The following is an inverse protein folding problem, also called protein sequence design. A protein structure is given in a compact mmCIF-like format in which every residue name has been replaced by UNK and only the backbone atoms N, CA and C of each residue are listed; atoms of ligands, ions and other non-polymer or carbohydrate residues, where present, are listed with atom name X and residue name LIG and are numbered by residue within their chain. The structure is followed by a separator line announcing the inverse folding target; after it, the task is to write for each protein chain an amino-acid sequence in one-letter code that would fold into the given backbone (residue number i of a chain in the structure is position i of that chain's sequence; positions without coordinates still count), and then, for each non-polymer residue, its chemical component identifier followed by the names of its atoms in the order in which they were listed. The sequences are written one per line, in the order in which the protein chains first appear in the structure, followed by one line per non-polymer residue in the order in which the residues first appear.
data_IF_885739726340
#
_entry.id   IF_885739726340
#
_cell.length_a   1.000
_cell.length_b   1.000
_cell.length_c   1.000
_cell.angle_alpha   90.00
_cell.angle_beta   90.00
_cell.angle_gamma   90.00
#
_symmetry.space_group_name_H-M   'P 1'
#
loop_
_entity.id
_entity.type
_entity.pdbx_description
1 polymer ?
#
# COMPACT_ATOMS: atom_id res chain seq x y z
N UNK A 1 13.61 21.57 16.83
CA UNK A 1 12.89 19.90 16.22
C UNK A 1 12.66 20.33 15.02
N UNK A 2 13.04 19.61 13.62
CA UNK A 2 12.52 20.06 12.63
C UNK A 2 10.99 19.79 12.24
N UNK A 3 10.37 20.89 11.08
CA UNK A 3 9.11 20.73 10.79
C UNK A 3 8.97 21.33 9.52
N UNK A 4 8.09 20.57 8.46
CA UNK A 4 7.49 20.82 7.35
C UNK A 4 6.27 21.17 7.65
N UNK A 5 5.14 22.04 6.70
CA UNK A 5 4.02 22.06 7.03
C UNK A 5 3.83 22.84 5.49
N UNK A 6 2.19 22.33 5.19
CA UNK A 6 1.64 23.15 4.33
C UNK A 6 0.02 23.40 4.82
N UNK A 7 -0.74 24.11 3.52
CA UNK A 7 -2.22 24.00 4.04
C UNK A 7 -2.87 23.08 5.23
N UNK A 8 -2.33 21.39 4.94
CA UNK A 8 -3.06 20.83 5.43
C UNK A 8 -2.58 19.73 6.03
N UNK A 9 -1.13 19.50 6.04
CA UNK A 9 -0.33 18.52 6.70
C UNK A 9 0.68 19.65 7.46
N UNK A 10 0.88 18.82 8.67
CA UNK A 10 2.30 19.28 9.22
C UNK A 10 3.15 17.98 9.84
N UNK A 11 4.49 17.79 9.21
CA UNK A 11 5.42 16.96 10.07
C UNK A 11 6.22 17.30 10.97
N UNK A 12 6.05 17.13 12.44
CA UNK A 12 7.01 17.07 13.24
C UNK A 12 8.21 15.86 13.28
N UNK A 13 9.44 16.72 13.33
CA UNK A 13 9.88 15.20 13.28
C UNK A 13 11.29 15.33 14.36
N UNK A 14 11.38 13.89 15.19
CA UNK A 14 12.11 14.07 16.23
C UNK A 14 13.29 13.00 16.03
N UNK A 15 14.00 13.44 15.41
CA UNK A 15 15.23 12.62 15.13
C UNK A 15 16.01 12.03 16.42
N UNK A 16 15.88 12.58 17.66
CA UNK A 16 16.45 12.29 18.45
C UNK A 16 15.96 10.87 19.30
N UNK A 17 14.15 10.84 19.13
CA UNK A 17 13.58 9.51 19.27
C UNK A 17 13.25 8.67 18.51
N UNK A 18 13.83 8.51 17.52
CA UNK A 18 13.32 7.99 15.54
C UNK A 18 12.07 8.26 15.52
N UNK A 19 11.75 9.52 15.67
CA UNK A 19 10.17 9.81 15.83
C UNK A 19 9.56 10.95 14.89
N UNK A 20 8.42 10.60 14.74
CA UNK A 20 7.59 11.99 13.86
C UNK A 20 6.05 12.17 13.87
N UNK A 21 5.95 12.74 13.59
CA UNK A 21 4.53 13.26 13.61
C UNK A 21 3.77 13.78 12.61
N UNK A 22 2.32 13.50 12.25
CA UNK A 22 1.49 13.72 11.17
C UNK A 22 0.30 14.46 11.43
N UNK A 23 0.36 15.62 11.31
CA UNK A 23 -0.48 16.27 11.94
C UNK A 23 -1.78 16.39 10.94
N UNK A 24 -2.85 16.89 10.76
CA UNK A 24 -4.02 17.91 9.99
C UNK A 24 -4.20 18.82 10.51
N UNK A 25 -3.91 20.07 9.83
CA UNK A 25 -3.99 20.98 9.77
C UNK A 25 -6.24 21.26 10.09
N UNK A 26 -6.18 22.09 11.48
CA UNK A 26 -7.59 22.59 12.27
C UNK A 26 -8.11 21.55 12.68
N UNK A 27 -6.89 20.07 13.00
CA UNK A 27 -7.95 18.82 13.50
C UNK A 27 -9.18 18.16 12.59
N UNK A 28 -9.19 18.90 11.65
CA UNK A 28 -10.13 17.87 10.70
C UNK A 28 -10.23 16.57 10.21
N UNK A 29 -8.58 16.06 10.41
CA UNK A 29 -8.80 14.79 10.30
C UNK A 29 -7.80 13.72 11.46
N UNK A 30 -7.70 12.23 11.51
CA UNK A 30 -6.78 12.19 12.56
C UNK A 30 -5.39 12.49 12.55
N UNK A 31 -5.09 12.51 13.90
CA UNK A 31 -3.31 12.55 13.84
C UNK A 31 -2.77 11.41 13.90
N UNK A 32 -1.32 11.48 13.49
CA UNK A 32 -0.55 10.24 13.97
C UNK A 32 0.46 11.17 14.86
N UNK A 33 0.81 10.56 15.87
CA UNK A 33 1.33 11.57 16.62
C UNK A 33 2.59 10.13 17.08
N UNK A 34 3.66 11.29 17.28
CA UNK A 34 4.73 10.06 17.31
C UNK A 34 4.93 8.83 16.98
N UNK A 35 4.55 8.61 15.27
CA UNK A 35 4.96 7.63 14.70
C UNK A 35 6.99 6.98 14.74
N UNK A 36 7.04 6.01 14.77
CA UNK A 36 8.15 5.81 14.77
C UNK A 36 8.49 4.38 13.54
N UNK A 37 10.01 5.18 13.07
CA UNK A 37 10.30 4.28 12.27
C UNK A 37 11.29 3.05 12.39
N UNK A 38 11.27 1.82 11.47
CA UNK A 38 12.69 1.00 11.90
C UNK A 38 12.81 0.38 10.79
N UNK A 39 14.13 -0.32 11.29
CA UNK A 39 14.96 -1.24 9.81
C UNK A 39 15.20 -2.60 11.04
N UNK A 40 14.98 -3.66 10.04
CA UNK A 40 15.81 -5.32 10.76
C UNK A 40 16.36 -5.60 9.60
N UNK A 41 17.38 -6.08 10.51
CA UNK A 41 18.57 -6.69 8.65
C UNK A 41 19.29 -7.13 9.68
N UNK A 42 20.37 -8.06 8.25
CA UNK A 42 21.71 -8.97 8.91
C UNK A 42 22.83 -8.29 8.09
N UNK A 43 24.04 -8.42 9.06
CA UNK A 43 25.62 -8.25 8.35
C UNK A 43 25.78 -9.89 8.81
N UNK A 44 26.48 -10.34 8.09
CA UNK A 44 26.84 -11.97 8.30
C UNK A 44 26.48 -12.47 8.59
N UNK A 45 26.38 -12.78 9.88
CA UNK A 45 25.47 -13.86 10.87
C UNK A 45 25.03 -13.21 12.37
N UNK A 46 24.96 -11.89 11.86
CA UNK A 46 24.26 -10.74 13.07
C UNK A 46 23.48 -10.20 12.33
N UNK A 47 22.26 -10.38 13.36
CA UNK A 47 20.60 -9.36 13.50
C UNK A 47 21.27 -7.89 13.80
N UNK A 48 20.22 -7.09 13.61
CA UNK A 48 19.88 -5.94 13.57
C UNK A 48 19.26 -4.98 13.70
N UNK A 49 18.58 -4.00 14.82
CA UNK A 49 17.87 -3.16 14.46
C UNK A 49 18.41 -1.79 14.53
N UNK A 50 17.40 -0.77 13.91
CA UNK A 50 18.07 0.59 13.94
C UNK A 50 16.65 1.33 13.89
N UNK A 51 16.99 2.50 13.74
CA UNK A 51 16.04 3.75 13.48
C UNK A 51 14.78 4.22 14.04
N UNK A 52 14.20 2.86 15.08
CA UNK A 52 13.33 3.29 15.89
C UNK A 52 13.46 3.96 17.37
N UNK A 53 14.44 3.97 17.72
CA UNK A 53 15.36 4.91 19.21
C UNK A 53 16.29 5.86 19.26
N UNK A 54 16.08 6.28 17.98
CA UNK A 54 16.87 7.46 17.49
C UNK A 54 17.46 7.01 16.35
N UNK A 55 17.71 8.72 15.52
CA UNK A 55 19.08 8.83 14.17
C UNK A 55 20.32 9.24 14.52
N UNK A 56 21.51 8.45 14.51
CA UNK A 56 22.89 8.97 15.42
C UNK A 56 23.52 9.45 14.16
N UNK A 57 23.80 10.57 14.54
CA UNK A 57 25.07 11.63 13.61
C UNK A 57 24.13 11.81 11.98
N UNK A 58 22.66 12.37 12.58
CA UNK A 58 21.85 12.39 11.70
C UNK A 58 22.35 14.25 11.34
N UNK A 59 21.93 14.41 9.76
CA UNK A 59 22.01 16.29 9.10
C UNK A 59 20.88 15.99 8.54
N UNK A 60 20.16 17.22 8.26
CA UNK A 60 18.92 17.54 7.33
C UNK A 60 19.57 18.73 6.72
N UNK A 61 18.52 18.61 5.15
CA UNK A 61 18.71 19.41 4.48
C UNK A 61 17.14 19.76 4.16
N UNK A 62 16.72 20.99 3.37
CA UNK A 62 15.28 21.36 3.20
C UNK A 62 15.55 21.23 1.63
N UNK A 63 14.64 20.49 0.36
CA UNK A 63 14.86 20.46 -0.61
C UNK A 63 13.51 20.64 -1.03
N UNK A 64 13.34 21.66 -2.31
CA UNK A 64 12.21 21.97 -2.90
C UNK A 64 12.56 21.33 -4.31
N UNK A 65 11.20 20.58 -4.44
CA UNK A 65 11.18 19.55 -6.01
C UNK A 65 10.08 20.37 -6.89
N UNK A 66 10.15 20.81 -7.89
CA UNK A 66 9.66 21.15 -9.22
C UNK A 66 9.52 20.50 -10.12
N UNK A 67 8.73 20.25 -10.18
CA UNK A 67 8.37 18.87 -11.56
C UNK A 67 8.63 17.33 -11.35
N UNK A 68 8.08 16.80 -9.85
CA UNK A 68 7.82 15.74 -9.79
C UNK A 68 6.55 14.99 -10.48
N UNK A 69 6.01 13.74 -10.71
CA UNK A 69 5.37 12.83 -11.06
C UNK A 69 3.95 13.31 -9.86
N UNK A 70 3.99 14.16 -8.78
CA UNK A 70 3.05 14.52 -7.69
C UNK A 70 2.93 16.09 -7.99
N UNK A 71 3.70 16.39 -8.72
CA UNK A 71 3.86 18.89 -8.50
C UNK A 71 5.23 18.85 -8.03
N UNK A 72 4.98 20.08 -7.34
CA UNK A 72 5.67 20.45 -6.01
C UNK A 72 5.78 20.02 -4.98
N UNK A 73 7.01 19.74 -4.53
CA UNK A 73 7.44 19.68 -3.16
C UNK A 73 8.35 19.68 -2.48
N UNK A 74 7.71 20.03 -0.88
CA UNK A 74 8.84 20.89 -0.17
C UNK A 74 9.39 19.79 0.77
N UNK A 75 10.78 19.68 0.52
CA UNK A 75 11.15 17.59 1.47
C UNK A 75 12.13 18.01 2.20
N UNK A 76 12.07 17.54 3.24
CA UNK A 76 12.92 17.38 4.37
C UNK A 76 13.96 16.09 4.20
N UNK A 77 15.31 16.12 4.17
CA UNK A 77 16.19 14.85 3.73
C UNK A 77 16.88 14.65 5.45
N UNK A 78 17.06 13.73 5.94
CA UNK A 78 17.65 13.25 7.38
C UNK A 78 18.79 12.14 6.73
N UNK A 79 20.04 12.72 6.29
CA UNK A 79 21.12 11.52 6.06
C UNK A 79 21.20 10.84 7.99
N UNK A 80 21.18 9.71 8.01
CA UNK A 80 21.42 9.56 9.47
C UNK A 80 22.63 7.90 9.25
N UNK A 81 23.60 8.31 9.89
CA UNK A 81 25.02 8.28 9.71
C UNK A 81 25.23 6.95 10.76
N UNK A 82 26.44 6.11 10.93
CA UNK A 82 26.82 5.62 12.16
C UNK A 82 25.80 4.49 12.20
N UNK A 83 24.89 3.59 11.50
CA UNK A 83 23.80 2.48 11.72
C UNK A 83 24.46 1.57 11.82
N UNK A 84 24.44 0.50 12.78
CA UNK A 84 25.44 -0.78 13.01
C UNK A 84 25.78 -1.53 11.12
N UNK A 85 26.89 -2.12 11.35
CA UNK A 85 27.38 -2.87 10.21
C UNK A 85 27.68 -2.16 8.97
N UNK A 86 27.70 -0.86 8.89
CA UNK A 86 28.57 -0.52 8.02
C UNK A 86 26.87 0.27 7.04
N UNK A 87 25.84 0.76 7.66
CA UNK A 87 24.76 0.89 7.35
C UNK A 87 24.64 2.24 7.29
N UNK A 88 24.04 3.20 6.34
CA UNK A 88 23.76 4.74 6.28
C UNK A 88 22.25 4.82 5.82
N UNK A 89 21.43 5.55 6.19
CA UNK A 89 20.10 5.97 6.02
C UNK A 89 20.19 7.02 5.56
N UNK A 90 19.14 7.47 4.25
CA UNK A 90 18.58 8.36 3.78
C UNK A 90 17.05 8.62 3.86
N UNK A 91 16.41 9.64 4.67
CA UNK A 91 14.98 9.26 5.58
C UNK A 91 13.99 10.74 4.55
N UNK A 92 13.50 10.37 4.17
CA UNK A 92 13.13 11.56 2.81
C UNK A 92 11.22 12.20 3.31
N UNK A 93 10.94 13.32 4.21
CA UNK A 93 9.31 13.07 4.43
C UNK A 93 8.83 14.99 3.38
N UNK A 94 8.22 14.45 2.60
CA UNK A 94 8.00 15.53 2.33
C UNK A 94 6.10 15.86 1.78
N UNK A 95 6.22 17.01 1.46
CA UNK A 95 4.56 17.95 1.19
C UNK A 95 4.05 18.17 0.14
N UNK A 96 3.18 17.82 -0.66
CA UNK A 96 2.90 18.14 -2.03
C UNK A 96 1.89 19.24 -1.88
N UNK A 97 2.18 20.28 -3.12
CA UNK A 97 1.75 21.48 -2.39
C UNK A 97 0.30 21.51 -3.36
N UNK A 98 0.29 20.92 -4.25
CA UNK A 98 -1.31 20.78 -5.19
C UNK A 98 -2.02 19.99 -4.63
N UNK A 99 -1.81 19.14 -3.71
CA UNK A 99 -2.43 17.38 -3.72
C UNK A 99 -2.60 17.24 -1.73
N UNK A 100 -3.18 16.73 -1.40
CA UNK A 100 -2.90 16.37 0.28
C UNK A 100 -2.28 15.09 0.34
N UNK A 101 -1.16 15.18 -0.14
CA UNK A 101 -0.24 14.03 0.32
C UNK A 101 0.59 14.59 1.52
N UNK A 102 0.81 13.61 2.32
CA UNK A 102 2.25 13.68 3.22
C UNK A 102 3.02 12.27 2.88
N UNK A 103 4.31 12.48 2.16
CA UNK A 103 4.55 11.30 1.44
C UNK A 103 5.76 11.18 2.72
N UNK A 104 6.61 10.02 2.78
CA UNK A 104 7.69 9.80 3.28
C UNK A 104 8.72 8.24 2.80
N UNK A 105 9.54 8.09 2.39
CA UNK A 105 10.38 6.94 2.32
C UNK A 105 11.88 6.85 3.01
N UNK A 106 12.44 5.44 2.90
CA UNK A 106 13.79 5.34 3.13
C UNK A 106 14.47 4.74 2.29
N UNK A 107 15.59 5.39 2.26
CA UNK A 107 16.82 4.58 1.05
C UNK A 107 17.82 4.47 2.26
N UNK A 108 18.51 3.30 2.21
CA UNK A 108 19.66 2.30 2.76
C UNK A 108 20.60 2.39 1.69
N UNK A 109 21.99 2.41 2.39
CA UNK A 109 23.27 2.41 1.83
C UNK A 109 24.25 1.44 2.33
N UNK A 110 24.60 0.18 1.55
CA UNK A 110 25.35 -0.68 2.63
C UNK A 110 26.99 0.13 2.20
N UNK A 111 27.82 1.09 3.33
CA UNK A 111 28.85 1.51 3.09
C UNK A 111 30.04 0.27 4.01
N UNK A 112 29.52 -0.81 4.35
CA UNK A 112 30.37 -1.53 4.66
C UNK A 112 31.16 -2.89 4.03
N UNK A 113 31.74 -3.48 4.52
CA UNK A 113 32.57 -4.14 3.19
C UNK A 113 32.15 -5.67 3.01
N UNK A 114 30.39 -5.82 4.29
CA UNK A 114 30.15 -7.21 3.79
C UNK A 114 28.89 -7.01 3.18
N UNK A 115 28.23 -8.40 2.43
CA UNK A 115 26.68 -7.53 1.76
C UNK A 115 25.67 -7.63 2.96
N UNK A 116 24.22 -6.81 2.87
CA UNK A 116 23.66 -6.27 3.52
C UNK A 116 22.54 -6.94 3.51
N UNK A 117 21.09 -8.17 4.33
CA UNK A 117 20.24 -8.51 4.22
C UNK A 117 19.20 -7.70 4.89
N UNK A 118 18.56 -7.45 3.99
CA UNK A 118 17.13 -6.25 4.66
C UNK A 118 16.08 -7.34 4.76
N UNK A 119 15.62 -7.61 6.11
CA UNK A 119 14.59 -8.26 6.42
C UNK A 119 13.10 -7.46 6.47
N UNK A 120 13.52 -6.30 7.04
CA UNK A 120 12.15 -5.47 7.01
C UNK A 120 12.52 -3.63 7.72
N UNK A 121 11.47 -3.12 6.86
CA UNK A 121 11.82 -1.78 7.06
C UNK A 121 10.31 -0.70 7.27
N UNK A 122 10.55 -0.72 8.32
CA UNK A 122 9.54 0.03 8.94
C UNK A 122 9.13 1.45 8.73
N UNK A 123 7.81 1.57 8.02
CA UNK A 123 7.65 2.87 7.83
C UNK A 123 7.02 3.84 8.84
N UNK A 124 6.15 3.63 9.22
CA UNK A 124 5.17 3.54 10.64
C UNK A 124 4.83 2.61 11.95
N UNK A 125 4.98 3.27 12.90
CA UNK A 125 4.55 2.15 13.99
C UNK A 125 3.47 3.69 15.11
N UNK A 126 2.68 2.97 15.46
CA UNK A 126 2.33 4.07 16.50
C UNK A 126 2.09 2.88 17.45
N UNK A 127 2.48 2.99 18.77
CA UNK A 127 2.96 2.20 19.82
C UNK A 127 2.48 2.76 20.86
N UNK A 128 1.14 2.47 21.69
CA UNK A 128 0.77 3.95 22.54
C UNK A 128 1.70 3.15 24.08
N UNK A 129 2.46 2.17 24.21
CA UNK A 129 3.47 1.60 24.98
C UNK A 129 4.52 2.87 25.11
N UNK A 130 4.52 3.53 24.21
CA UNK A 130 5.94 4.52 23.56
C UNK A 130 5.63 5.93 24.10
N UNK A 131 5.72 6.61 25.05
CA UNK A 131 5.20 8.22 25.77
C UNK A 131 5.17 8.99 24.38
N UNK A 132 3.41 9.22 23.98
CA UNK A 132 2.89 10.53 23.07
C UNK A 132 2.66 9.74 21.97
N UNK A 133 3.30 8.21 21.64
CA UNK A 133 2.63 7.76 20.70
C UNK A 133 1.41 7.58 20.56
N UNK A 134 0.36 7.55 19.62
CA UNK A 134 -0.83 7.78 19.28
C UNK A 134 -1.42 8.17 18.14
N UNK A 135 -2.56 7.15 17.92
CA UNK A 135 -3.27 8.01 16.45
C UNK A 135 -4.77 8.32 17.33
N UNK A 136 -4.88 9.77 17.23
CA UNK A 136 -5.92 10.50 17.55
C UNK A 136 -6.83 10.81 16.87
N UNK A 137 -8.06 10.28 16.94
CA UNK A 137 -9.24 10.37 15.98
C UNK A 137 -9.97 11.52 16.69
N UNK A 138 -10.96 12.02 15.91
CA UNK A 138 -11.54 13.15 16.53
C UNK A 138 -12.63 13.18 17.26
N UNK A 139 -13.72 11.95 16.88
CA UNK A 139 -14.90 11.65 17.99
C UNK A 139 -15.02 10.31 18.01
N UNK A 140 -14.35 9.74 17.50
CA UNK A 140 -14.32 8.19 17.81
C UNK A 140 -13.23 8.25 19.35
N UNK A 141 -13.71 7.22 20.13
CA UNK A 141 -13.07 6.66 21.21
C UNK A 141 -13.18 5.43 22.10
N UNK A 142 -14.15 4.69 20.92
CA UNK A 142 -13.67 3.02 21.16
C UNK A 142 -14.11 2.44 19.55
N UNK A 143 -13.49 0.87 19.59
CA UNK A 143 -13.42 0.56 18.38
C UNK A 143 -14.27 0.77 17.73
N UNK A 144 -15.89 0.41 18.45
CA UNK A 144 -17.13 -0.07 17.56
C UNK A 144 -17.45 1.75 16.36
N UNK A 145 -16.63 2.49 17.16
CA UNK A 145 -16.94 4.11 16.59
C UNK A 145 -15.65 4.30 15.28
N UNK A 146 -14.56 3.04 15.08
CA UNK A 146 -13.69 3.32 14.39
C UNK A 146 -13.77 2.57 12.94
N UNK A 147 -13.63 2.53 11.64
CA UNK A 147 -13.31 1.57 11.04
C UNK A 147 -12.30 1.13 10.80
N UNK A 148 -11.84 0.30 9.50
CA UNK A 148 -10.69 -0.34 9.28
C UNK A 148 -11.22 -0.71 7.25
N UNK A 149 -10.71 0.24 6.52
CA UNK A 149 -10.73 -0.79 5.55
C UNK A 149 -9.51 -1.40 5.11
N UNK A 150 -9.42 -2.70 4.37
CA UNK A 150 -8.81 -3.52 3.89
C UNK A 150 -8.47 -4.00 2.30
N UNK A 151 -7.37 -3.78 1.98
CA UNK A 151 -7.19 -4.46 0.58
C UNK A 151 -6.58 -5.43 1.21
N UNK A 152 -6.82 -6.98 -0.56
CA UNK A 152 -6.16 -7.68 -0.20
C UNK A 152 -5.01 -7.84 -1.16
N UNK A 153 -4.37 -8.76 -1.06
CA UNK A 153 -2.87 -9.22 -2.06
C UNK A 153 -3.39 -9.67 -3.53
N UNK A 154 -4.54 -10.19 -3.76
CA UNK A 154 -4.47 -10.23 -5.10
C UNK A 154 -6.18 -10.41 -5.31
N UNK A 155 -6.58 -10.52 -6.81
CA UNK A 155 -7.64 -10.97 -7.28
C UNK A 155 -8.59 -11.93 -6.36
N UNK A 156 -8.51 -13.06 -5.80
CA UNK A 156 -9.16 -13.90 -5.18
C UNK A 156 -9.10 -13.23 -3.56
N UNK A 157 -8.58 -12.30 -2.98
CA UNK A 157 -7.70 -11.82 -1.66
C UNK A 157 -9.58 -11.29 -1.36
N UNK A 158 -9.87 -11.02 0.05
CA UNK A 158 -10.63 -9.68 0.52
C UNK A 158 -10.23 -8.63 0.28
N UNK A 159 -11.32 -7.73 -0.01
CA UNK A 159 -11.02 -6.14 0.05
C UNK A 159 -12.14 -5.63 0.77
N UNK A 160 -12.19 -4.57 1.58
CA UNK A 160 -13.57 -4.36 2.02
C UNK A 160 -13.47 -3.50 3.34
N UNK A 161 -14.39 -3.17 3.71
CA UNK A 161 -14.84 -2.13 5.42
C UNK A 161 -14.98 -3.07 6.10
N UNK A 162 -14.40 -2.85 7.23
CA UNK A 162 -14.84 -3.67 8.42
C UNK A 162 -14.73 -2.75 9.67
N UNK A 163 -15.83 -2.51 10.60
CA UNK A 163 -15.88 -1.80 12.45
C UNK A 163 -15.23 -1.94 12.77
N UNK A 164 -14.01 -1.18 13.62
CA UNK A 164 -13.07 -1.54 14.21
C UNK A 164 -12.90 -2.49 15.31
N UNK A 165 -14.30 -2.79 15.28
CA UNK A 165 -14.86 -3.83 16.89
C UNK A 165 -15.09 -5.57 15.99
N UNK A 166 -14.95 -5.14 14.51
CA UNK A 166 -15.22 -6.31 14.02
C UNK A 166 -14.10 -7.62 13.84
N UNK A 167 -14.69 -8.73 12.70
CA UNK A 167 -13.73 -9.36 12.52
C UNK A 167 -13.13 -9.68 10.28
N UNK A 168 -12.05 -9.41 10.61
CA UNK A 168 -11.43 -9.72 8.95
C UNK A 168 -12.27 -10.62 8.44
N UNK A 169 -12.86 -11.22 7.03
CA UNK A 169 -12.93 -12.20 6.30
C UNK A 169 -12.08 -13.03 6.20
N UNK A 170 -12.65 -14.53 6.52
CA UNK A 170 -11.11 -15.31 6.08
C UNK A 170 -12.17 -16.42 5.61
N UNK A 171 -10.95 -16.83 4.88
CA UNK A 171 -11.36 -18.35 4.48
C UNK A 171 -11.61 -19.68 5.51
N UNK A 172 -12.34 -20.14 5.13
CA UNK A 172 -13.22 -21.47 5.73
C UNK A 172 -11.79 -22.46 5.44
N UNK A 173 -11.69 -22.62 3.84
CA UNK A 173 -10.44 -23.41 3.41
C UNK A 173 -9.27 -23.89 3.96
N UNK A 174 -8.79 -23.03 4.58
CA UNK A 174 -7.23 -23.31 5.50
C UNK A 174 -6.57 -23.48 4.70
N UNK A 175 -5.52 -24.65 4.85
CA UNK A 175 -4.53 -24.41 3.81
C UNK A 175 -4.56 -24.76 2.49
N UNK A 176 -5.62 -25.01 2.19
CA UNK A 176 -6.22 -25.01 0.82
C UNK A 176 -6.28 -23.80 -0.05
N UNK A 177 -6.67 -22.55 0.60
CA UNK A 177 -6.95 -21.43 -0.35
C UNK A 177 -5.55 -20.54 0.18
N UNK A 178 -5.53 -20.68 1.22
CA UNK A 178 -4.69 -19.38 2.24
C UNK A 178 -3.02 -19.02 1.48
N UNK A 179 -2.51 -20.17 1.30
CA UNK A 179 -1.42 -20.16 0.12
C UNK A 179 -1.74 -19.17 -0.91
N UNK A 180 -2.94 -19.16 -1.69
CA UNK A 180 -3.13 -18.64 -2.56
C UNK A 180 -3.65 -16.86 -2.96
N UNK A 181 -4.40 -16.49 -1.62
CA UNK A 181 -4.81 -15.78 -1.68
C UNK A 181 -4.40 -14.59 -0.88
N UNK A 182 -3.25 -15.16 0.23
CA UNK A 182 -2.39 -14.24 1.69
C UNK A 182 -1.06 -14.09 0.97
N UNK A 183 -0.42 -13.16 1.44
CA UNK A 183 0.76 -12.86 1.00
C UNK A 183 1.40 -13.55 2.61
N UNK A 184 2.58 -14.15 2.37
CA UNK A 184 3.08 -14.35 3.80
C UNK A 184 3.55 -13.55 4.67
N UNK A 185 3.83 -12.11 3.98
CA UNK A 185 4.75 -11.13 4.67
C UNK A 185 3.52 -10.29 5.70
N UNK A 186 2.13 -10.90 5.16
CA UNK A 186 1.08 -10.00 5.91
C UNK A 186 0.13 -10.98 6.92
N UNK A 187 0.14 -9.98 8.22
CA UNK A 187 0.05 -11.00 9.23
C UNK A 187 -1.61 -10.88 8.96
N UNK A 188 -2.29 -12.51 9.72
CA UNK A 188 -3.19 -12.85 9.34
C UNK A 188 -4.25 -12.78 10.96
N UNK A 189 -4.56 -11.54 11.17
CA UNK A 189 -5.30 -11.56 12.35
C UNK A 189 -6.59 -12.64 12.69
N UNK A 190 -6.89 -13.00 14.19
CA UNK A 190 -7.81 -13.76 14.41
C UNK A 190 -8.82 -13.39 14.90
N UNK A 191 -8.26 -11.97 16.26
CA UNK A 191 -8.81 -11.52 16.63
C UNK A 191 -9.71 -10.04 16.39
N UNK A 192 -10.69 -10.08 16.96
CA UNK A 192 -11.98 -9.04 16.95
C UNK A 192 -10.78 -7.80 16.91
N UNK A 193 -11.12 -6.46 16.29
CA UNK A 193 -9.98 -5.33 16.34
C UNK A 193 -9.34 -5.24 16.10
N UNK A 194 -8.62 -6.29 15.32
CA UNK A 194 -6.97 -6.64 14.79
C UNK A 194 -7.62 -6.94 13.83
N UNK A 195 -6.59 -6.05 12.72
CA UNK A 195 -6.40 -5.95 11.39
C UNK A 195 -5.18 -6.11 10.34
N UNK A 196 -5.31 -6.00 8.93
CA UNK A 196 -3.98 -6.01 8.28
C UNK A 196 -4.56 -5.82 7.33
N UNK A 197 -3.83 -5.02 6.13
CA UNK A 197 -3.81 -4.88 4.87
C UNK A 197 -2.49 -5.10 4.10
N UNK A 198 -2.77 -5.54 2.85
CA UNK A 198 -1.78 -5.32 1.76
C UNK A 198 -1.91 -4.30 1.25
N UNK A 199 -0.59 -3.27 0.93
CA UNK A 199 -0.09 -1.96 -0.07
C UNK A 199 -0.87 -0.76 0.72
N UNK A 200 -2.53 -0.89 1.10
CA UNK A 200 -3.00 0.26 1.81
C UNK A 200 -3.97 -0.18 2.58
N UNK A 201 -4.69 0.35 3.42
CA UNK A 201 -5.39 0.66 4.18
C UNK A 201 -6.39 2.09 4.56
N UNK A 202 -7.65 2.24 5.05
CA UNK A 202 -8.26 3.43 5.72
C UNK A 202 -8.40 3.05 6.72
N UNK A 203 -7.96 3.96 7.96
CA UNK A 203 -8.39 4.32 9.12
C UNK A 203 -9.64 5.63 9.23
N UNK A 204 -10.75 5.32 9.73
CA UNK A 204 -11.60 5.85 9.63
C UNK A 204 -12.55 6.06 11.17
N UNK A 205 -12.86 7.54 11.10
CA UNK A 205 -13.81 7.72 12.47
C UNK A 205 -15.25 8.36 11.67
N UNK A 206 -16.00 7.20 12.44
CA UNK A 206 -17.16 6.68 12.05
C UNK A 206 -18.56 7.86 12.45
N UNK A 207 -18.07 8.57 13.16
CA UNK A 207 -18.63 9.43 13.97
C UNK A 207 -18.53 10.81 13.35
N UNK A 208 -17.13 11.24 13.10
CA UNK A 208 -16.71 12.31 12.34
C UNK A 208 -16.91 12.27 10.61
N UNK A 209 -17.15 11.03 9.81
CA UNK A 209 -17.48 10.70 8.92
C UNK A 209 -16.12 11.22 7.76
N UNK A 210 -14.95 10.93 8.66
CA UNK A 210 -13.68 11.09 8.26
C UNK A 210 -12.54 10.03 8.41
N UNK A 211 -10.91 9.96 7.98
CA UNK A 211 -10.42 8.90 7.97
C UNK A 211 -9.14 9.98 7.29
N UNK A 212 -8.37 8.59 7.07
CA UNK A 212 -6.79 8.62 6.71
C UNK A 212 -6.79 7.52 5.71
N UNK A 213 -6.31 7.77 4.55
CA UNK A 213 -5.87 6.22 3.90
C UNK A 213 -4.27 6.80 4.04
N UNK A 214 -3.80 5.61 4.44
CA UNK A 214 -2.32 5.54 4.46
C UNK A 214 -1.70 4.17 3.86
N UNK A 215 -0.71 4.38 2.73
CA UNK A 215 -0.12 3.00 2.09
C UNK A 215 0.95 3.08 1.41
N UNK A 216 0.80 2.51 0.00
CA UNK A 216 2.43 2.92 -0.72
C UNK A 216 1.77 3.09 -2.12
N UNK A 217 2.76 4.24 -2.46
CA UNK A 217 2.38 4.85 -4.06
C UNK A 217 2.63 4.02 -4.95
N UNK A 218 3.40 3.02 -4.34
CA UNK A 218 3.77 2.15 -5.79
C UNK A 218 4.34 0.59 -4.85
N UNK A 219 4.23 -0.62 -5.57
CA UNK A 219 4.72 -1.64 -5.14
C UNK A 219 6.04 -2.54 -6.22
N UNK A 220 6.72 -1.53 -6.48
CA UNK A 220 7.98 -1.45 -7.49
C UNK A 220 8.71 -2.26 -6.83
N UNK A 221 9.56 -1.69 -5.32
CA UNK A 221 10.54 -2.20 -4.65
C UNK A 221 10.68 -2.75 -3.73
N UNK A 222 9.06 -2.89 -3.22
CA UNK A 222 8.85 -3.65 -2.30
C UNK A 222 7.24 -4.05 -1.88
N UNK A 223 7.02 -5.25 -1.64
CA UNK A 223 5.29 -5.35 -1.13
C UNK A 223 5.12 -4.76 0.39
N UNK A 224 4.35 -3.94 0.40
CA UNK A 224 4.00 -2.97 1.50
C UNK A 224 2.63 -3.61 2.44
N UNK A 225 2.91 -4.38 3.67
CA UNK A 225 1.79 -4.51 4.48
C UNK A 225 1.73 -3.62 5.42
N UNK A 226 0.49 -3.75 5.98
CA UNK A 226 -0.08 -2.83 7.16
C UNK A 226 -1.01 -3.60 8.14
N UNK A 227 -0.68 -3.38 9.55
CA UNK A 227 -1.41 -4.27 10.23
C UNK A 227 -1.83 -2.85 11.44
N UNK A 228 -3.52 -3.03 11.72
CA UNK A 228 -3.93 -2.01 12.95
C UNK A 228 -4.81 -2.89 14.13
N UNK A 229 -4.41 -2.53 15.29
CA UNK A 229 -4.97 -3.11 16.92
C UNK A 229 -6.29 -1.59 16.78
N UNK A 230 -7.01 -1.77 16.73
CA UNK A 230 -8.04 -1.26 17.62
C UNK A 230 -9.05 -1.15 18.84
N UNK A 231 -8.47 -2.59 19.81
CA UNK A 231 -8.52 -2.71 21.05
C UNK A 231 -7.97 -1.31 22.21
N UNK A 232 -8.62 -0.66 22.36
CA UNK A 232 -8.19 -0.13 23.55
C UNK A 232 -7.67 1.33 23.04
N UNK A 233 -6.18 1.47 23.55
CA UNK A 233 -5.73 2.53 22.37
C UNK A 233 -5.12 2.34 20.86
N UNK A 234 -5.67 2.56 19.94
CA UNK A 234 -5.19 1.91 18.68
C UNK A 234 -3.76 1.82 18.51
N UNK A 235 -3.33 0.59 17.95
CA UNK A 235 -1.52 0.54 17.32
C UNK A 235 -1.77 0.86 15.94
N UNK A 236 -1.12 0.98 15.20
CA UNK A 236 -0.84 0.84 14.11
C UNK A 236 0.68 0.65 13.47
N UNK A 237 1.16 -0.12 12.84
CA UNK A 237 2.63 -0.70 11.78
C UNK A 237 2.49 -0.90 10.01
N UNK A 238 2.83 -0.08 9.71
CA UNK A 238 3.29 0.04 8.22
C UNK A 238 4.71 -0.63 7.75
N UNK A 239 5.11 -1.36 6.94
CA UNK A 239 6.75 -1.31 6.62
C UNK A 239 6.32 -2.14 5.36
N UNK A 240 7.61 -1.67 4.59
CA UNK A 240 7.85 -2.51 3.17
C UNK A 240 8.59 -3.47 4.08
N UNK A 241 8.52 -4.98 2.86
CA UNK A 241 8.97 -6.48 3.47
C UNK A 241 10.13 -6.10 2.64
N UNK A 242 11.46 -6.75 3.42
CA UNK A 242 12.46 -6.99 2.56
C UNK A 242 13.11 -8.11 2.22
N UNK A 243 12.35 -9.07 2.80
CA UNK A 243 12.59 -10.36 2.33
C UNK A 243 13.88 -11.21 2.17
N UNK A 244 14.59 -10.57 3.02
CA UNK A 244 16.16 -11.10 2.81
C UNK A 244 16.63 -10.71 1.91
N UNK A 245 16.29 -9.31 1.04
CA UNK A 245 17.11 -8.90 -0.26
C UNK A 245 18.42 -8.59 0.19
N UNK A 246 19.00 -9.21 -0.78
CA UNK A 246 20.80 -8.84 -0.09
C UNK A 246 21.19 -7.11 -0.83
N UNK A 247 21.79 -6.72 -0.39
CA UNK A 247 22.51 -4.71 -0.69
C UNK A 247 23.87 -5.10 -0.43
N UNK A 248 24.64 -5.05 -1.68
CA UNK A 248 26.08 -5.59 -2.08
C UNK A 248 26.65 -4.28 -1.39
N UNK A 249 28.20 -4.38 -1.01
CA UNK A 249 28.69 -3.00 -0.31
C UNK A 249 28.52 -2.33 -1.54
N UNK A 250 28.60 -0.96 -1.21
CA UNK A 250 28.50 0.00 -2.21
C UNK A 250 26.95 0.14 -3.28
N UNK A 251 26.52 -0.97 -2.95
CA UNK A 251 25.11 -0.84 -3.56
C UNK A 251 23.88 0.00 -2.34
N UNK A 252 22.55 0.06 -3.06
CA UNK A 252 21.33 1.07 -1.98
C UNK A 252 20.32 0.05 -2.83
N UNK A 253 19.02 0.29 -1.49
CA UNK A 253 17.82 0.26 -1.41
C UNK A 253 17.18 0.96 -1.13
N UNK A 254 16.26 1.32 -2.44
CA UNK A 254 15.05 2.56 -1.55
C UNK A 254 13.38 2.10 -1.59
N UNK A 255 13.11 2.24 -1.00
CA UNK A 255 11.50 1.81 -0.66
C UNK A 255 10.53 2.75 -1.88
N UNK A 256 9.87 2.24 -2.14
CA UNK A 256 8.11 2.98 -2.55
C UNK A 256 8.10 3.95 -1.53
N UNK A 257 7.03 5.10 -1.70
CA UNK A 257 6.65 6.24 -1.14
C UNK A 257 5.35 5.76 -0.11
N UNK A 258 6.09 5.84 1.39
CA UNK A 258 4.62 5.77 1.52
C UNK A 258 3.61 6.96 1.96
N UNK A 259 2.91 6.89 1.86
CA UNK A 259 1.79 8.28 1.83
C UNK A 259 0.54 8.19 3.09
N UNK A 260 0.15 9.39 3.76
CA UNK A 260 -1.03 9.33 3.79
C UNK A 260 -1.89 10.64 3.21
N UNK A 261 -3.32 10.36 3.37
CA UNK A 261 -4.02 11.17 2.95
C UNK A 261 -5.26 11.35 3.17
N UNK A 262 -6.03 12.31 3.65
CA UNK A 262 -7.38 12.15 4.12
C UNK A 262 -8.42 11.85 3.48
N UNK A 263 -9.67 11.28 3.97
CA UNK A 263 -10.28 10.34 3.59
C UNK A 263 -11.60 11.32 4.02
N UNK A 264 -12.76 11.77 2.99
CA UNK A 264 -14.49 11.65 3.43
C UNK A 264 -15.21 10.50 3.03
N UNK A 265 -15.53 10.17 4.46
CA UNK A 265 -16.37 8.34 4.28
C UNK A 265 -18.00 8.88 3.63
N UNK A 266 -18.21 10.13 3.84
CA UNK A 266 -19.32 10.77 2.56
C UNK A 266 -19.24 11.28 0.88
N UNK A 267 -17.75 10.83 0.83
CA UNK A 267 -18.00 11.43 -0.49
C UNK A 267 -18.24 10.69 -1.31
N UNK A 268 -18.18 10.90 -2.75
CA UNK A 268 -18.99 9.66 -3.51
C UNK A 268 -17.65 8.67 -4.31
N UNK A 269 -16.69 9.29 -3.94
CA UNK A 269 -15.48 8.59 -4.68
C UNK A 269 -14.01 8.92 -3.10
N UNK A 270 -14.19 8.39 -1.90
CA UNK A 270 -13.43 9.07 -0.87
C UNK A 270 -11.97 8.81 -1.10
N UNK A 271 -11.86 7.55 -1.94
CA UNK A 271 -10.63 7.31 -1.69
C UNK A 271 -9.68 7.99 -3.37
N UNK A 272 -10.73 8.69 -4.32
CA UNK A 272 -9.67 9.45 -5.61
C UNK A 272 -8.75 9.75 -5.26
N UNK A 273 -7.92 11.29 -4.61
CA UNK A 273 -7.03 11.51 -4.30
C UNK A 273 -5.47 10.54 -4.38
N UNK A 274 -6.16 9.55 -3.34
CA UNK A 274 -4.81 8.89 -3.27
C UNK A 274 -4.26 7.62 -5.09
N UNK A 275 -6.06 7.59 -5.68
CA UNK A 275 -5.64 6.32 -6.71
C UNK A 275 -5.27 7.31 -7.94
N UNK A 276 -5.53 8.67 -7.79
CA UNK A 276 -4.85 9.92 -8.51
C UNK A 276 -3.25 9.74 -8.53
N UNK A 277 -3.20 9.92 -6.92
CA UNK A 277 -1.72 9.69 -6.92
C UNK A 277 -1.32 8.11 -7.29
N UNK A 278 -1.67 7.16 -6.85
CA UNK A 278 -0.99 5.79 -7.72
C UNK A 278 -1.26 6.05 -9.24
N UNK A 279 -2.11 6.20 -9.67
CA UNK A 279 -2.09 6.76 -11.47
C UNK A 279 -0.86 7.43 -12.03
N UNK A 280 -0.84 8.65 -10.93
CA UNK A 280 0.59 9.54 -11.23
C UNK A 280 2.21 8.74 -10.88
N UNK A 281 2.12 8.32 -10.09
CA UNK A 281 2.91 7.19 -9.83
C UNK A 281 3.57 6.60 -10.92
N UNK A 282 2.85 5.51 -10.93
CA UNK A 282 2.41 4.62 -12.21
C UNK A 282 2.27 5.44 -14.17
N UNK A 283 2.56 6.60 -13.85
CA UNK A 283 2.10 7.16 -15.17
C UNK A 283 1.08 6.35 -16.25
N UNK A 284 -0.06 6.27 -15.59
CA UNK A 284 -0.67 5.28 -16.06
C UNK A 284 -1.98 6.96 -16.65
N UNK A 285 -2.13 6.45 -18.10
CA UNK A 285 -3.22 7.09 -19.01
C UNK A 285 -4.46 5.99 -19.06
N UNK A 286 -5.56 6.55 -18.19
CA UNK A 286 -6.67 5.98 -17.97
C UNK A 286 -7.74 6.35 -19.27
N UNK A 287 -8.04 5.91 -19.91
CA UNK A 287 -9.01 5.91 -20.88
C UNK A 287 -10.34 6.63 -20.38
N UNK A 288 -11.06 7.44 -21.19
CA UNK A 288 -11.91 8.74 -21.15
C UNK A 288 -13.12 7.69 -20.73
N UNK A 289 -13.27 6.79 -21.79
CA UNK A 289 -14.34 5.43 -21.33
C UNK A 289 -13.79 4.07 -20.88
N UNK A 290 -14.35 3.25 -20.01
CA UNK A 290 -14.42 1.93 -20.25
C UNK A 290 -15.07 0.57 -20.82
N UNK A 291 -15.23 0.33 -21.87
CA UNK A 291 -16.46 -0.66 -22.71
C UNK A 291 -16.89 -1.37 -21.76
N UNK A 292 -18.15 -1.26 -21.98
CA UNK A 292 -19.11 -2.73 -21.40
C UNK A 292 -18.67 -3.63 -21.76
N UNK A 293 -17.93 -4.55 -21.65
CA UNK A 293 -18.00 -5.84 -22.04
C UNK A 293 -18.71 -7.34 -21.56
N UNK A 294 -18.32 -8.15 -22.21
CA UNK A 294 -19.11 -10.10 -22.10
C UNK A 294 -17.47 -10.02 -21.87
N UNK A 295 -17.05 -10.98 -20.91
CA UNK A 295 -16.24 -11.98 -20.96
C UNK A 295 -16.06 -13.78 -20.67
N UNK A 296 -15.63 -14.76 -21.38
CA UNK A 296 -15.81 -15.34 -20.90
C UNK A 296 -15.99 -16.87 -20.17
N UNK A 297 -15.22 -16.09 -19.43
CA UNK A 297 -14.45 -16.99 -17.96
C UNK A 297 -15.72 -17.33 -17.26
N UNK A 298 -16.78 -16.60 -16.99
CA UNK A 298 -17.79 -16.51 -15.93
C UNK A 298 -19.02 -17.23 -16.34
N UNK A 299 -18.70 -18.06 -17.75
CA UNK A 299 -19.92 -18.53 -18.23
C UNK A 299 -19.39 -20.61 -18.53
N UNK A 300 -18.28 -20.38 -18.93
CA UNK A 300 -16.88 -21.14 -19.87
C UNK A 300 -16.11 -21.71 -18.95
N UNK A 301 -15.48 -20.93 -18.44
CA UNK A 301 -13.86 -21.13 -17.32
C UNK A 301 -13.16 -21.48 -18.62
N UNK A 302 -12.48 -22.77 -18.31
CA UNK A 302 -11.27 -23.24 -19.46
C UNK A 302 -12.22 -23.92 -20.08
N UNK A 303 -13.57 -24.58 -20.33
CA UNK A 303 -14.35 -25.42 -21.55
C UNK A 303 -15.07 -24.46 -22.64
N UNK A 304 -13.66 -23.50 -22.83
CA UNK A 304 -14.57 -22.77 -24.13
C UNK A 304 -13.92 -23.22 -25.62
N UNK A 305 -14.57 -22.85 -26.43
CA UNK A 305 -14.52 -23.30 -27.68
C UNK A 305 -14.93 -21.92 -28.71
N UNK A 306 -14.75 -22.25 -30.25
CA UNK A 306 -14.48 -20.76 -30.86
C UNK A 306 -16.16 -20.52 -31.23
N UNK A 307 -17.00 -21.96 -31.16
CA UNK A 307 -18.38 -21.62 -31.26
C UNK A 307 -19.26 -21.15 -30.53
N UNK A 308 -18.70 -21.32 -29.22
CA UNK A 308 -19.46 -20.81 -27.95
C UNK A 308 -19.07 -19.38 -27.87
N UNK A 309 -17.83 -18.74 -28.38
CA UNK A 309 -17.31 -17.34 -28.52
C UNK A 309 -18.54 -16.90 -29.64
N UNK A 310 -18.65 -17.14 -30.88
CA UNK A 310 -19.26 -16.96 -31.87
C UNK A 310 -20.96 -16.93 -31.66
N UNK A 311 -21.33 -17.49 -31.27
CA UNK A 311 -22.65 -17.35 -30.45
C UNK A 311 -23.14 -16.76 -29.31
N UNK A 312 -22.03 -16.53 -28.68
CA UNK A 312 -22.36 -15.39 -27.68
C UNK A 312 -21.93 -13.77 -28.46
N UNK A 313 -21.28 -14.01 -29.27
CA UNK A 313 -21.45 -12.88 -30.24
C UNK A 313 -22.35 -12.17 -30.64
N UNK A 314 -23.05 -13.34 -31.98
CA UNK A 314 -24.18 -13.16 -32.38
C UNK A 314 -25.26 -12.95 -31.18
N UNK A 315 -25.64 -13.19 -30.42
CA UNK A 315 -26.82 -13.14 -29.07
C UNK A 315 -26.81 -11.47 -28.62
N UNK A 316 -25.09 -11.16 -28.75
CA UNK A 316 -24.83 -9.93 -28.39
C UNK A 316 -25.18 -8.65 -29.90
N UNK A 317 -24.72 -9.05 -30.94
CA UNK A 317 -25.93 -8.23 -31.83
C UNK A 317 -26.70 -7.64 -32.09
N UNK A 318 -27.66 -9.42 -31.75
CA UNK A 318 -28.92 -9.58 -31.92
C UNK A 318 -29.84 -8.81 -30.75
N UNK A 319 -29.30 -8.47 -29.49
CA UNK A 319 -29.43 -7.39 -28.60
C UNK A 319 -28.75 -6.39 -28.28
N UNK A 320 -28.63 -5.83 -29.32
CA UNK A 320 -27.38 -4.70 -29.18
C UNK A 320 -28.31 -3.35 -28.82
N UNK A 321 -29.47 -2.77 -29.38
CA UNK A 321 -30.36 -2.11 -29.09
C UNK A 321 -30.68 -1.78 -27.04
N UNK A 322 -30.62 -3.13 -26.80
CA UNK A 322 -30.67 -3.37 -25.07
C UNK A 322 -29.65 -3.60 -24.11
N UNK A 323 -28.50 -4.03 -25.03
CA UNK A 323 -27.25 -4.28 -24.24
C UNK A 323 -26.39 -3.53 -24.74
N UNK A 324 -25.80 -2.35 -24.10
CA UNK A 324 -24.71 -1.68 -24.73
C UNK A 324 -23.58 -2.33 -24.74
N UNK A 325 -22.96 -3.47 -24.84
CA UNK A 325 -22.06 -4.42 -24.88
C UNK A 325 -21.00 -4.34 -26.49
N UNK A 326 -19.96 -3.59 -25.91
CA UNK A 326 -19.10 -2.97 -26.96
C UNK A 326 -17.90 -3.96 -26.68
N UNK A 327 -17.72 -4.64 -25.88
CA UNK A 327 -16.14 -5.85 -25.88
C UNK A 327 -16.96 -7.23 -25.98
N UNK A 328 -16.25 -7.97 -26.66
CA UNK A 328 -15.99 -9.38 -26.49
C UNK A 328 -15.08 -9.95 -26.24
N UNK A 329 -14.60 -10.57 -24.69
CA UNK A 329 -13.12 -10.16 -23.90
C UNK A 329 -13.50 -12.22 -24.28
N UNK A 330 -12.34 -12.57 -24.94
CA UNK A 330 -11.87 -14.36 -24.62
C UNK A 330 -11.03 -14.54 -23.76
N UNK A 331 -11.50 -15.21 -22.75
CA UNK A 331 -10.35 -15.33 -21.42
C UNK A 331 -9.94 -16.71 -21.49
N UNK A 332 -9.39 -17.81 -20.87
CA UNK A 332 -8.48 -18.54 -20.82
C UNK A 332 -9.53 -19.54 -21.05
N UNK A 333 -9.03 -20.66 -22.31
CA UNK A 333 -9.49 -21.80 -22.55
C UNK A 333 -9.28 -21.79 -23.95
N UNK A 334 -8.63 -21.00 -24.32
CA UNK A 334 -8.12 -21.00 -26.35
C UNK A 334 -6.41 -21.53 -26.33
N UNK A 335 -5.86 -21.54 -25.64
CA UNK A 335 -4.53 -21.94 -25.54
C UNK A 335 -4.51 -23.16 -24.75
N UNK A 336 -3.24 -24.06 -25.54
CA UNK A 336 -3.78 -25.82 -24.72
C UNK A 336 -2.70 -25.85 -24.16
N UNK A 337 -1.99 -25.21 -23.35
CA UNK A 337 -1.55 -25.36 -21.98
C UNK A 337 -1.37 -23.20 -21.51
N UNK A 338 -1.59 -23.20 -20.23
CA UNK A 338 -0.52 -21.57 -19.63
C UNK A 338 0.60 -21.66 -20.17
N UNK A 339 1.56 -20.83 -20.40
CA UNK A 339 2.54 -20.49 -21.31
C UNK A 339 2.83 -20.95 -22.60
N UNK A 340 2.03 -21.70 -23.21
CA UNK A 340 2.37 -22.26 -24.63
C UNK A 340 0.73 -21.29 -25.44
N UNK A 341 1.12 -20.09 -25.50
CA UNK A 341 -0.02 -18.84 -25.79
C UNK A 341 -0.04 -18.74 -27.37
N UNK A 342 0.98 -19.60 -28.60
CA UNK A 342 0.77 -19.75 -29.44
C UNK A 342 0.47 -21.33 -30.64
N UNK A 343 -0.23 -21.94 -29.26
CA UNK A 343 -0.52 -23.47 -29.36
C UNK A 343 -1.73 -23.34 -28.82
N UNK A 344 -2.80 -23.51 -29.94
CA UNK A 344 -4.24 -23.84 -29.61
C UNK A 344 -4.72 -25.13 -29.55
N UNK A 345 -5.74 -25.12 -28.56
CA UNK A 345 -7.09 -26.74 -27.95
C UNK A 345 -7.75 -26.89 -30.00
N UNK A 346 -7.48 -28.00 -29.71
CA UNK A 346 -8.85 -28.04 -31.03
C UNK A 346 -10.24 -27.33 -31.42
N UNK A 347 -10.69 -27.19 -30.09
CA UNK A 347 -11.79 -26.52 -29.88
C UNK A 347 -11.40 -25.04 -30.67
N UNK A 348 -10.05 -24.83 -30.63
CA UNK A 348 -9.72 -23.34 -31.50
C UNK A 348 -8.71 -23.96 -32.47
N UNK A 349 -9.37 -25.18 -33.66
CA UNK A 349 -8.56 -24.90 -34.62
C UNK A 349 -7.77 -23.98 -35.39
N UNK A 350 -9.15 -23.16 -35.76
CA UNK A 350 -8.34 -21.76 -36.81
C UNK A 350 -7.43 -21.02 -35.79
N UNK A 351 -7.43 -20.97 -34.59
CA UNK A 351 -6.35 -20.45 -33.44
C UNK A 351 -7.17 -19.04 -33.54
N UNK A 352 -6.39 -18.10 -32.43
CA UNK A 352 -6.82 -17.10 -32.29
C UNK A 352 -5.47 -15.80 -33.01
N UNK A 353 -6.01 -14.93 -33.48
CA UNK A 353 -4.78 -13.40 -34.40
C UNK A 353 -4.72 -12.63 -32.85
N UNK A 354 -3.44 -12.43 -32.70
CA UNK A 354 -2.62 -12.02 -31.80
C UNK A 354 -3.26 -10.61 -31.44
#
# INVERSE_FOLDING_TARGET
MPELQNTIFRFQIFPENGAFSILTQEGQWPNLLKAHLGLEYRVGKRRYQALTDGWPGWQSGKVETEGSLHGAMQSQIFTVRNLPGGVRAELTFALVQEYPLALWKVKLFNEGAEPLFVDRITLLEIDPARAGSSLAFQQARAAAEMGFYHNGWQSWSPAGWVRGDGCMPRTRLGGLQAPMIYNDGTPRPQRRGCFSSDFFAVLSDQKARNGLVLGFLAQREQFGSISADLRGQPQLKMWANGDGVQVNPGAALETDWAVVSPVLLDHREPLEKYFEAVAREYQIKVPAESPVGWCSWYHFYTNLSEKDVEANLDSILASQERLPVQLVQIDDGFESQVGDWFTFKPTFSNGVKP
#
